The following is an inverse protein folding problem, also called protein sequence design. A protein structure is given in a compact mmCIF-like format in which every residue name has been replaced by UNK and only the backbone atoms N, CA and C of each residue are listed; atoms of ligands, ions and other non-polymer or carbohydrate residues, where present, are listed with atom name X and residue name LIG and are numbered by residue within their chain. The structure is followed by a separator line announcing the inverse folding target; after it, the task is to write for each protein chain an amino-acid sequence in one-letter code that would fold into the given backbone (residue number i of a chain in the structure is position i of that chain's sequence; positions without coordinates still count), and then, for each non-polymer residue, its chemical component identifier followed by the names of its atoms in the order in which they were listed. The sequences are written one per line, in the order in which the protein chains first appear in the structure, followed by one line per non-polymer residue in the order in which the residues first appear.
data_IF_344607795565
#
_entry.id   IF_344607795565
#
_cell.length_a   1.000
_cell.length_b   1.000
_cell.length_c   1.000
_cell.angle_alpha   90.00
_cell.angle_beta   90.00
_cell.angle_gamma   90.00
#
_symmetry.space_group_name_H-M   'P 1'
#
loop_
_entity.id
_entity.type
_entity.pdbx_description
1 polymer ?
#
# COMPACT_ATOMS: atom_id res chain seq x y z
N UNK A 1 27.88 -0.45 -7.15
CA UNK A 1 26.44 -0.34 -7.24
C UNK A 1 26.46 0.64 -8.63
N UNK A 2 25.45 0.39 -9.58
CA UNK A 2 25.38 1.14 -10.85
C UNK A 2 24.11 2.48 -10.43
N UNK A 3 24.47 3.61 -10.60
CA UNK A 3 24.05 4.99 -10.33
C UNK A 3 22.52 4.59 -10.69
N UNK A 4 22.30 4.08 -11.79
CA UNK A 4 20.84 3.86 -12.31
C UNK A 4 20.00 2.90 -11.04
N UNK A 5 20.58 1.71 -10.38
CA UNK A 5 19.98 1.04 -9.43
C UNK A 5 19.66 2.12 -8.37
N UNK A 6 20.35 2.84 -8.10
CA UNK A 6 20.17 3.69 -6.76
C UNK A 6 18.85 4.65 -7.11
N UNK A 7 18.80 5.57 -8.19
CA UNK A 7 17.64 5.81 -8.63
C UNK A 7 16.20 4.82 -8.77
N UNK A 8 16.31 3.70 -9.24
CA UNK A 8 15.48 3.00 -9.03
C UNK A 8 14.77 2.38 -7.62
N UNK A 9 15.65 2.05 -6.96
CA UNK A 9 15.60 1.98 -5.06
C UNK A 9 14.91 3.41 -4.56
N UNK A 10 15.58 4.53 -5.20
CA UNK A 10 14.92 5.77 -4.47
C UNK A 10 13.00 6.14 -5.21
N UNK A 11 12.63 5.51 -6.52
CA UNK A 11 11.86 6.08 -6.99
C UNK A 11 10.67 4.78 -5.93
N UNK A 12 11.30 3.23 -5.91
CA UNK A 12 10.09 2.47 -5.20
C UNK A 12 9.98 3.07 -4.00
N UNK A 13 11.28 3.72 -3.37
CA UNK A 13 10.69 3.94 -1.54
C UNK A 13 9.94 4.86 -1.43
N UNK A 14 9.74 5.90 -2.47
CA UNK A 14 9.16 6.93 -2.86
C UNK A 14 7.30 6.66 -3.10
N UNK A 15 7.17 5.59 -3.77
CA UNK A 15 6.33 4.92 -4.49
C UNK A 15 5.66 3.72 -2.84
N UNK A 16 6.46 3.08 -2.09
CA UNK A 16 5.94 2.37 -1.06
C UNK A 16 5.65 3.50 0.19
N UNK A 17 6.56 4.72 0.42
CA UNK A 17 6.11 5.57 1.09
C UNK A 17 4.85 6.29 0.80
N UNK A 18 3.82 6.27 -0.34
CA UNK A 18 2.52 7.18 -0.74
C UNK A 18 1.61 5.96 -0.36
N UNK A 19 1.99 4.81 -0.95
CA UNK A 19 1.09 3.86 -0.50
C UNK A 19 1.21 3.29 1.00
N UNK A 20 1.77 3.44 1.44
CA UNK A 20 1.60 3.00 3.75
C UNK A 20 0.90 4.21 3.71
N UNK A 21 1.05 5.47 3.78
CA UNK A 21 0.45 6.43 3.71
C UNK A 21 -1.67 6.20 3.55
N UNK A 22 -1.42 6.34 2.27
CA UNK A 22 -2.69 5.86 1.46
C UNK A 22 -3.48 4.75 2.48
N UNK A 23 -2.14 3.69 2.27
CA UNK A 23 -3.58 2.39 3.53
C UNK A 23 -3.61 2.54 4.73
N UNK A 24 -2.52 3.30 5.19
CA UNK A 24 -3.14 4.12 6.90
C UNK A 24 -4.47 4.82 6.55
N UNK A 25 -4.81 5.50 5.60
CA UNK A 25 -5.80 6.22 5.52
C UNK A 25 -7.04 5.68 5.29
N UNK A 26 -6.62 4.58 4.66
CA UNK A 26 -8.09 3.73 4.47
C UNK A 26 -8.43 2.85 5.53
N UNK A 27 -7.52 2.29 5.81
CA UNK A 27 -7.76 1.27 7.38
C UNK A 27 -8.47 2.24 8.47
N UNK A 28 -8.32 3.91 8.12
CA UNK A 28 -8.46 4.22 9.50
C UNK A 28 -7.53 3.85 11.05
N UNK A 29 -6.65 3.62 10.72
CA UNK A 29 -5.51 3.41 11.80
C UNK A 29 -4.95 4.74 11.52
N UNK A 30 -5.01 5.37 11.07
CA UNK A 30 -4.03 7.01 11.23
C UNK A 30 -4.50 7.20 12.25
N UNK A 31 -3.77 7.14 13.76
CA UNK A 31 -3.84 8.50 14.97
C UNK A 31 -3.58 9.75 14.53
N UNK A 32 -4.63 10.57 14.45
CA UNK A 32 -4.38 11.82 13.51
C UNK A 32 -3.91 12.73 14.07
N UNK A 33 -2.96 12.72 14.36
CA UNK A 33 -1.99 14.36 15.52
C UNK A 33 -1.62 14.85 14.70
N UNK A 34 -1.38 14.67 13.47
CA UNK A 34 -0.48 15.90 12.43
C UNK A 34 -0.50 15.45 11.01
N UNK A 35 -2.14 16.29 10.76
CA UNK A 35 -2.80 16.31 9.71
C UNK A 35 -2.27 17.02 8.38
N UNK A 36 -1.76 18.03 8.16
CA UNK A 36 -0.79 18.99 7.62
C UNK A 36 0.52 18.21 7.43
N UNK A 37 1.29 17.39 8.11
CA UNK A 37 2.50 16.91 7.77
C UNK A 37 1.56 15.52 6.71
N UNK A 38 0.74 14.94 6.99
CA UNK A 38 0.35 13.69 6.10
C UNK A 38 0.21 14.21 4.40
N UNK A 39 -0.55 15.09 4.77
CA UNK A 39 -0.75 16.08 2.99
C UNK A 39 0.68 16.42 2.31
N UNK A 40 1.35 17.08 3.42
CA UNK A 40 2.62 17.77 2.96
C UNK A 40 3.41 16.20 2.60
N UNK A 41 3.59 15.07 2.72
CA UNK A 41 4.28 14.16 2.89
C UNK A 41 3.42 13.08 1.07
N UNK A 42 2.78 13.60 1.07
CA UNK A 42 1.69 13.01 -0.11
C UNK A 42 2.29 13.60 -1.38
N UNK A 43 2.29 15.04 -0.71
CA UNK A 43 2.52 15.72 -1.70
C UNK A 43 4.59 15.34 -2.35
N UNK A 44 5.17 15.73 -1.24
CA UNK A 44 5.84 15.41 -1.38
C UNK A 44 6.95 14.20 -1.83
N UNK A 45 6.05 12.77 -1.79
CA UNK A 45 6.08 11.52 -2.35
C UNK A 45 5.51 11.81 -3.96
N UNK A 46 4.74 11.96 -3.94
CA UNK A 46 4.15 12.20 -5.85
C UNK A 46 4.85 13.34 -6.61
N UNK A 47 5.05 14.39 -5.99
CA UNK A 47 6.24 15.35 -6.61
C UNK A 47 7.37 14.11 -7.18
N UNK A 48 8.18 13.80 -6.31
CA UNK A 48 9.49 12.96 -6.20
C UNK A 48 9.14 11.39 -7.41
N UNK A 49 7.43 11.39 -7.20
CA UNK A 49 7.76 9.81 -7.74
C UNK A 49 7.53 10.54 -9.44
N UNK A 50 6.58 11.62 -9.57
CA UNK A 50 6.49 12.61 -11.15
C UNK A 50 7.56 12.94 -11.51
N UNK A 51 8.66 13.70 -10.80
CA UNK A 51 10.10 13.99 -11.18
C UNK A 51 10.73 12.74 -11.64
N UNK A 52 10.91 11.54 -11.08
CA UNK A 52 11.10 10.67 -10.94
C UNK A 52 11.39 9.98 -12.08
N UNK A 53 9.91 9.49 -12.55
CA UNK A 53 9.05 9.18 -13.91
C UNK A 53 9.57 9.94 -15.10
N UNK A 54 9.71 11.11 -14.84
CA UNK A 54 10.13 12.18 -15.80
C UNK A 54 11.70 12.23 -16.19
N UNK A 55 12.70 11.98 -15.39
CA UNK A 55 13.72 11.46 -15.37
C UNK A 55 13.81 10.72 -16.29
N UNK A 56 13.43 9.46 -15.90
CA UNK A 56 13.26 8.38 -16.74
C UNK A 56 12.68 8.42 -18.49
N UNK A 57 11.89 8.98 -18.44
CA UNK A 57 11.40 9.23 -19.62
C UNK A 57 12.25 9.81 -20.68
N UNK A 58 12.92 10.85 -20.49
CA UNK A 58 13.65 11.47 -20.99
C UNK A 58 15.20 10.74 -21.18
N UNK A 59 15.46 9.54 -20.48
CA UNK A 59 16.72 9.21 -20.53
C UNK A 59 16.05 7.54 -21.64
N UNK A 60 15.06 7.23 -21.77
CA UNK A 60 14.55 6.35 -22.31
C UNK A 60 13.74 6.24 -23.31
N UNK A 61 13.40 7.92 -23.99
CA UNK A 61 12.71 8.07 -24.95
C UNK A 61 11.07 7.58 -24.49
N UNK A 62 10.55 7.17 -23.65
CA UNK A 62 9.23 6.76 -23.74
C UNK A 62 7.83 7.04 -23.19
N UNK A 63 7.00 7.49 -24.48
CA UNK A 63 6.50 8.19 -24.67
C UNK A 63 5.00 8.27 -23.73
N UNK A 64 4.73 6.16 -23.15
CA UNK A 64 4.39 5.60 -22.30
C UNK A 64 4.35 6.53 -21.22
N UNK A 65 5.20 6.66 -20.44
CA UNK A 65 5.65 7.33 -19.15
C UNK A 65 5.02 8.72 -18.66
N UNK A 66 4.91 8.91 -19.84
CA UNK A 66 4.06 10.51 -19.54
C UNK A 66 2.78 10.28 -19.48
N UNK A 67 2.01 9.34 -20.37
CA UNK A 67 0.65 8.68 -19.89
C UNK A 67 0.15 8.43 -18.30
N UNK A 68 1.73 8.23 -17.93
CA UNK A 68 0.87 7.14 -16.55
C UNK A 68 1.35 8.52 -15.37
N UNK A 69 2.54 9.31 -15.93
CA UNK A 69 2.35 10.45 -15.02
C UNK A 69 1.22 11.27 -14.95
N UNK A 70 0.70 11.73 -15.78
CA UNK A 70 -0.73 12.22 -16.12
C UNK A 70 -1.76 11.30 -15.26
N UNK A 71 -1.34 10.38 -15.82
CA UNK A 71 -2.54 9.39 -14.89
C UNK A 71 -2.74 9.31 -13.48
N UNK A 72 -1.28 9.09 -13.30
CA UNK A 72 -1.26 9.45 -11.68
C UNK A 72 -1.30 11.14 -11.04
N UNK A 73 -0.82 11.88 -11.90
CA UNK A 73 -1.21 13.21 -11.53
C UNK A 73 -3.12 13.70 -11.22
N UNK A 74 -3.62 13.15 -12.41
CA UNK A 74 -5.33 13.49 -12.12
C UNK A 74 -5.78 12.49 -11.25
N UNK A 75 -5.21 11.57 -10.61
CA UNK A 75 -5.54 10.60 -9.37
C UNK A 75 -5.17 11.51 -7.86
N UNK A 76 -4.30 11.95 -8.05
CA UNK A 76 -3.66 13.06 -6.87
C UNK A 76 -4.79 14.25 -6.87
N UNK A 77 -5.21 14.97 -8.07
CA UNK A 77 -6.09 16.20 -7.93
C UNK A 77 -7.59 15.80 -7.84
N UNK A 78 -8.08 14.41 -8.18
CA UNK A 78 -9.42 13.88 -7.16
C UNK A 78 -9.27 13.45 -6.11
N UNK A 79 -8.40 13.38 -5.57
CA UNK A 79 -8.27 12.80 -3.93
C UNK A 79 -7.95 14.08 -2.96
N UNK A 80 -7.34 15.43 -3.73
CA UNK A 80 -7.23 16.97 -3.33
C UNK A 80 -9.00 17.35 -3.39
N UNK A 81 -9.60 17.08 -4.89
CA UNK A 81 -10.82 17.77 -4.67
C UNK A 81 -11.84 17.06 -4.31
N UNK A 82 -11.69 15.66 -3.72
CA UNK A 82 -12.70 15.34 -2.93
C UNK A 82 -12.39 15.43 -1.26
N UNK A 83 -11.81 16.59 -1.44
CA UNK A 83 -11.80 17.63 0.34
C UNK A 83 -10.40 16.81 1.16
N UNK A 84 -9.83 15.86 1.08
CA UNK A 84 -8.92 15.32 1.87
C UNK A 84 -8.76 16.12 2.76
N UNK A 85 -8.38 17.48 3.15
CA UNK A 85 -7.92 18.02 3.60
C UNK A 85 -8.96 18.60 4.71
N UNK A 86 -9.74 18.69 4.20
CA UNK A 86 -11.09 18.92 5.07
C UNK A 86 -11.76 18.05 6.01
N UNK A 87 -11.64 16.76 5.42
CA UNK A 87 -11.88 14.99 6.12
C UNK A 87 -10.91 14.88 6.95
N UNK A 88 -9.80 15.58 6.80
CA UNK A 88 -8.69 15.06 7.79
C UNK A 88 -9.01 15.71 8.92
N UNK A 89 -8.80 17.24 9.27
CA UNK A 89 -9.01 18.28 9.74
C UNK A 89 -10.41 18.50 11.17
N UNK A 90 -11.42 17.64 9.75
CA UNK A 90 -12.40 17.65 10.92
C UNK A 90 -12.95 16.45 12.05
N UNK A 91 -12.01 15.36 12.12
CA UNK A 91 -11.76 14.38 12.57
C UNK A 91 -13.12 13.64 12.20
N UNK A 92 -13.43 13.07 11.23
CA UNK A 92 -14.51 12.62 10.26
C UNK A 92 -14.58 11.22 11.07
N UNK A 93 -15.11 10.07 11.53
CA UNK A 93 -15.12 8.92 11.90
C UNK A 93 -15.55 8.17 10.75
N UNK A 94 -16.12 8.86 9.43
CA UNK A 94 -16.46 8.15 8.12
C UNK A 94 -15.78 8.82 7.04
N UNK A 95 -14.98 8.44 6.45
CA UNK A 95 -14.88 8.98 4.86
C UNK A 95 -15.99 9.03 3.65
N UNK A 96 -15.92 10.15 3.19
CA UNK A 96 -17.20 10.22 2.02
C UNK A 96 -16.54 9.52 1.14
N UNK A 97 -17.30 8.38 0.96
CA UNK A 97 -17.41 7.47 -0.29
C UNK A 97 -16.57 8.22 -1.69
N UNK A 98 -16.69 8.96 -1.88
CA UNK A 98 -16.22 9.66 -3.29
C UNK A 98 -14.55 9.53 -3.02
N UNK A 99 -14.36 10.47 -1.67
CA UNK A 99 -12.80 10.32 -1.01
C UNK A 99 -12.05 8.87 -0.69
N UNK A 100 -13.20 7.99 0.12
CA UNK A 100 -12.66 6.83 -0.01
C UNK A 100 -12.71 6.08 -1.34
N UNK A 101 -12.98 6.33 -2.49
CA UNK A 101 -12.68 5.92 -3.77
C UNK A 101 -11.92 6.17 -4.09
N UNK A 102 -11.60 7.68 -4.74
CA UNK A 102 -10.45 8.23 -4.54
C UNK A 102 -9.55 7.74 -4.35
N UNK A 103 -9.00 7.28 -2.99
CA UNK A 103 -7.71 6.80 -2.07
C UNK A 103 -7.52 5.67 -2.51
N UNK A 104 -8.34 4.70 -2.61
CA UNK A 104 -8.47 2.91 -3.13
C UNK A 104 -7.90 3.25 -4.77
N UNK A 105 -8.33 4.52 -5.55
CA UNK A 105 -7.93 4.32 -7.06
C UNK A 105 -6.60 4.64 -7.18
N UNK A 106 -6.44 5.07 -6.50
CA UNK A 106 -4.90 5.92 -6.37
C UNK A 106 -3.97 4.71 -5.84
N UNK A 107 -4.13 4.14 -4.61
CA UNK A 107 -3.23 3.05 -3.99
C UNK A 107 -2.97 1.74 -4.68
N UNK A 108 -4.56 1.16 -5.53
CA UNK A 108 -4.31 0.65 -6.50
C UNK A 108 -3.55 0.66 -7.99
N UNK A 109 -4.01 1.89 -8.38
CA UNK A 109 -3.11 2.58 -9.24
C UNK A 109 -1.24 2.40 -8.90
N UNK A 110 -1.05 3.25 -7.74
CA UNK A 110 0.90 3.00 -7.76
C UNK A 110 1.17 1.53 -7.52
N UNK A 111 0.26 0.71 -6.58
CA UNK A 111 0.73 -0.75 -6.74
C UNK A 111 1.11 -1.26 -7.69
N UNK A 112 0.10 -1.59 -8.93
CA UNK A 112 0.21 -2.36 -9.88
C UNK A 112 1.30 -1.25 -10.89
N UNK A 113 1.50 0.09 -10.60
CA UNK A 113 2.93 0.61 -11.46
C UNK A 113 3.75 0.28 -11.01
N UNK A 114 3.81 0.03 -9.39
CA UNK A 114 5.70 -0.56 -8.64
C UNK A 114 5.04 -1.87 -9.40
N UNK A 115 3.87 -2.72 -9.13
CA UNK A 115 3.98 -4.33 -9.73
C UNK A 115 4.85 -4.66 -10.91
N UNK A 116 4.33 -3.56 -12.16
CA UNK A 116 5.11 -3.51 -13.66
C UNK A 116 6.47 -3.10 -13.68
N UNK A 117 6.57 -2.49 -12.64
CA UNK A 117 7.73 -1.70 -12.60
C UNK A 117 9.48 -2.24 -12.17
N UNK A 118 8.81 -2.94 -10.98
CA UNK A 118 9.93 -3.46 -10.01
C UNK A 118 9.54 -4.92 -10.20
N UNK A 119 8.22 -5.65 -9.82
CA UNK A 119 8.00 -6.90 -9.62
C UNK A 119 7.74 -7.61 -10.63
N UNK A 120 7.25 -7.26 -11.90
CA UNK A 120 7.30 -8.05 -13.02
C UNK A 120 8.87 -8.43 -13.42
N UNK A 121 9.66 -8.90 -13.39
CA UNK A 121 11.06 -9.73 -13.56
C UNK A 121 11.23 -9.62 -14.82
N UNK A 122 12.11 -8.86 -15.26
CA UNK A 122 11.91 -8.72 -17.11
C UNK A 122 12.16 -10.21 -17.43
N UNK A 123 11.08 -10.57 -18.11
CA UNK A 123 10.69 -11.44 -18.88
C UNK A 123 11.30 -12.04 -19.65
N UNK A 124 12.18 -11.43 -20.10
CA UNK A 124 12.51 -10.43 -21.50
C UNK A 124 14.13 -10.69 -21.64
N UNK A 125 14.32 -10.15 -20.83
CA UNK A 125 16.02 -9.71 -20.82
C UNK A 125 16.73 -9.87 -19.10
N UNK A 126 17.23 -11.01 -18.65
CA UNK A 126 18.14 -10.75 -17.37
C UNK A 126 19.14 -9.28 -17.13
N UNK A 127 19.62 -9.06 -15.70
CA UNK A 127 19.64 -10.30 -15.08
C UNK A 127 19.05 -10.79 -13.82
N UNK A 128 18.58 -11.35 -13.44
CA UNK A 128 17.96 -12.15 -12.02
C UNK A 128 18.00 -10.66 -11.00
N UNK A 129 16.52 -10.67 -10.22
CA UNK A 129 16.35 -11.02 -9.11
C UNK A 129 17.19 -11.60 -8.29
N UNK A 130 18.28 -10.89 -7.79
CA UNK A 130 19.98 -11.89 -7.25
C UNK A 130 18.74 -13.07 -6.22
N UNK A 131 19.26 -14.28 -6.50
CA UNK A 131 18.64 -15.56 -5.71
C UNK A 131 18.36 -15.36 -4.49
N UNK A 132 19.09 -14.34 -3.41
CA UNK A 132 18.73 -13.61 -2.37
C UNK A 132 17.61 -12.65 -2.45
N UNK A 133 16.95 -12.22 -2.88
CA UNK A 133 16.20 -11.29 -2.85
C UNK A 133 14.69 -12.27 -3.65
N UNK A 134 14.50 -13.08 -3.98
CA UNK A 134 13.85 -14.09 -4.56
C UNK A 134 13.49 -15.01 -3.05
N UNK A 135 14.76 -15.29 -2.83
CA UNK A 135 14.63 -16.16 -0.92
C UNK A 135 13.99 -15.58 -0.35
N UNK A 136 14.43 -14.06 -0.20
CA UNK A 136 13.81 -13.24 1.21
C UNK A 136 12.25 -13.16 0.97
N UNK A 137 11.87 -13.05 -0.17
CA UNK A 137 10.55 -12.65 -0.45
C UNK A 137 9.35 -14.38 -0.43
N UNK A 138 10.11 -15.35 -0.58
CA UNK A 138 10.12 -16.97 -0.33
C UNK A 138 9.58 -16.50 1.65
N UNK A 139 10.56 -16.45 2.19
CA UNK A 139 11.07 -16.53 3.45
C UNK A 139 9.89 -15.61 4.32
N UNK A 140 9.86 -14.31 3.47
CA UNK A 140 8.61 -13.44 4.12
C UNK A 140 6.97 -14.11 4.06
N UNK A 141 6.67 -14.48 2.78
CA UNK A 141 5.51 -15.35 2.33
C UNK A 141 5.71 -16.56 3.35
N UNK A 142 6.70 -17.36 3.46
CA UNK A 142 6.53 -18.59 4.81
C UNK A 142 6.33 -18.43 5.89
N UNK A 143 7.00 -16.75 6.59
CA UNK A 143 6.94 -16.29 7.80
C UNK A 143 5.51 -15.69 8.00
N UNK A 144 4.34 -15.53 6.88
CA UNK A 144 3.14 -14.85 7.11
C UNK A 144 2.28 -16.14 7.17
N UNK A 145 2.62 -16.86 6.10
CA UNK A 145 1.45 -17.93 6.34
C UNK A 145 1.67 -18.71 7.88
N UNK A 146 2.92 -19.24 8.46
CA UNK A 146 3.21 -19.68 9.61
C UNK A 146 1.83 -18.71 10.33
N UNK A 147 2.31 -17.63 10.75
CA UNK A 147 1.58 -16.04 11.98
C UNK A 147 0.11 -16.46 11.68
N UNK A 148 -0.54 -16.74 10.30
CA UNK A 148 -1.49 -16.68 9.84
C UNK A 148 -2.22 -17.91 10.40
N UNK A 149 -1.51 -18.98 9.76
CA UNK A 149 -1.77 -20.73 10.61
C UNK A 149 -1.97 -20.70 12.20
N UNK A 150 -1.31 -19.65 12.86
CA UNK A 150 -0.94 -20.20 14.40
C UNK A 150 -1.97 -19.14 14.63
N UNK A 151 -2.20 -17.94 14.49
CA UNK A 151 -3.87 -17.31 14.56
C UNK A 151 -4.88 -18.02 14.21
N UNK A 152 -4.98 -18.88 13.25
CA UNK A 152 -6.26 -19.68 13.18
C UNK A 152 -6.56 -21.26 14.22
N UNK A 153 -5.26 -21.32 14.46
CA UNK A 153 -5.16 -22.09 15.48
C UNK A 153 -5.56 -21.74 17.00
N UNK A 154 -5.29 -20.73 17.16
CA UNK A 154 -5.23 -19.72 18.44
C UNK A 154 -6.96 -19.33 18.25
N UNK A 155 -7.82 -19.29 17.03
CA UNK A 155 -8.58 -18.73 17.14
C UNK A 155 -9.93 -19.92 17.38
N UNK A 156 -9.50 -21.26 17.01
CA UNK A 156 -10.22 -22.50 17.05
C UNK A 156 -10.02 -22.60 18.35
N UNK A 157 -9.65 -22.77 19.46
CA UNK A 157 -9.11 -22.78 21.08
C UNK A 157 -9.93 -22.02 21.94
N UNK A 158 -10.07 -20.70 20.76
CA UNK A 158 -10.35 -19.79 22.01
C UNK A 158 -12.30 -19.90 21.10
N UNK A 159 -12.64 -20.06 20.11
CA UNK A 159 -13.91 -20.56 19.80
C UNK A 159 -14.36 -21.94 20.77
N UNK A 160 -13.63 -22.60 20.52
CA UNK A 160 -14.33 -23.94 21.53
C UNK A 160 -14.07 -23.79 22.76
N UNK A 161 -13.30 -22.75 23.52
CA UNK A 161 -13.67 -22.32 24.65
C UNK A 161 -14.41 -21.70 25.45
N UNK A 162 -14.87 -20.97 24.36
CA UNK A 162 -15.67 -19.89 24.37
C UNK A 162 -17.47 -20.81 24.01
N UNK A 163 -17.84 -21.76 23.36
CA UNK A 163 -18.67 -22.58 23.39
C UNK A 163 -19.17 -23.61 24.04
N UNK A 164 -17.40 -24.43 24.79
CA UNK A 164 -17.72 -24.84 26.09
C UNK A 164 -18.50 -24.03 27.62
N UNK A 165 -18.24 -22.68 27.53
CA UNK A 165 -18.20 -21.50 28.77
C UNK A 165 -19.97 -21.06 28.45
N UNK A 166 -20.35 -21.20 27.05
CA UNK A 166 -21.52 -20.91 27.10
C UNK A 166 -22.32 -21.57 27.02
N UNK A 167 -21.99 -23.10 26.82
CA UNK A 167 -22.90 -24.11 26.95
C UNK A 167 -23.56 -24.25 28.60
N UNK A 168 -25.00 -23.58 29.02
CA UNK A 168 -25.17 -24.01 30.26
C UNK A 168 -25.18 -25.45 30.40
N UNK A 169 -24.68 -26.07 31.42
CA UNK A 169 -25.49 -27.68 31.78
C UNK A 169 -27.03 -27.76 32.23
N UNK A 170 -28.23 -28.11 31.15
CA UNK A 170 -28.90 -28.52 31.86
C UNK A 170 -29.28 -29.31 32.70
N UNK A 171 -29.29 -28.42 34.43
CA UNK A 171 -29.28 -29.37 35.34
C UNK A 171 -30.90 -28.68 35.18
N UNK A 172 -31.76 -29.54 35.22
CA UNK A 172 -33.42 -29.80 35.27
C UNK A 172 -33.67 -30.80 35.35
N UNK A 173 -33.73 -30.86 36.95
CA UNK A 173 -34.39 -32.15 37.61
C UNK A 173 -35.55 -32.80 36.74
N UNK A 174 -35.37 -34.79 36.70
CA UNK A 174 -36.30 -35.84 37.00
C UNK A 174 -35.52 -36.80 36.79
#
# INVERSE_FOLDING_TARGET
MDFLQVKRAELAKEMCGLVCILSALIEDKAETKDMANIMERMEQHMRKITEGLKAKSTQVKEKNVEIYVNALRQKWEKVKSNDLLNHLQKKQRLMPGKLEGALVDMSRSLQTLFGAAYCAGDTVKGPSISIHHAKALYRIQEMVQKELKDYKGFLSVKGERNVTMTRYPFFSHM
#
